data_IF_514387670297
#
_entry.id   IF_514387670297
#
_cell.length_a   1.000
_cell.length_b   1.000
_cell.length_c   1.000
_cell.angle_alpha   90.00
_cell.angle_beta   90.00
_cell.angle_gamma   90.00
#
_symmetry.space_group_name_H-M   'P 1'
#
loop_
_entity.id
_entity.type
_entity.pdbx_description
1 polymer ?
#
# COMPACT_ATOMS: atom_id res chain seq x y z
N UNK A 1 12.72 -23.39 -9.95
CA UNK A 1 11.81 -22.00 -9.34
C UNK A 1 10.90 -21.93 -10.76
N UNK A 2 10.50 -21.78 -11.63
CA UNK A 2 9.95 -21.35 -12.55
C UNK A 2 8.10 -22.36 -11.95
N UNK A 3 8.05 -23.93 -12.04
CA UNK A 3 7.27 -24.85 -12.03
C UNK A 3 6.64 -24.29 -10.59
N UNK A 4 7.57 -23.93 -9.42
CA UNK A 4 6.94 -23.95 -8.10
C UNK A 4 6.26 -22.68 -7.95
N UNK A 5 6.63 -21.53 -8.81
CA UNK A 5 6.26 -20.23 -8.94
C UNK A 5 4.58 -19.97 -9.63
N UNK A 6 4.71 -21.12 -10.58
CA UNK A 6 3.43 -21.28 -11.48
C UNK A 6 2.28 -22.12 -10.78
N UNK A 7 3.01 -22.98 -9.92
CA UNK A 7 1.97 -23.84 -9.30
C UNK A 7 1.66 -22.82 -7.84
N UNK A 8 1.80 -21.92 -7.19
CA UNK A 8 1.72 -20.87 -6.15
C UNK A 8 0.78 -20.01 -7.22
N UNK A 9 1.23 -19.42 -7.96
CA UNK A 9 0.41 -18.04 -8.21
C UNK A 9 -0.99 -18.94 -8.72
N UNK A 10 -1.42 -20.13 -9.54
CA UNK A 10 -2.44 -20.57 -9.68
C UNK A 10 -3.29 -21.05 -8.43
N UNK A 11 -2.20 -21.61 -7.35
CA UNK A 11 -2.91 -21.78 -5.90
C UNK A 11 -3.91 -20.74 -5.51
N UNK A 12 -3.14 -19.32 -5.82
CA UNK A 12 -3.09 -18.11 -4.64
C UNK A 12 -4.57 -17.44 -5.46
N UNK A 13 -4.20 -17.58 -6.46
CA UNK A 13 -5.39 -16.58 -7.52
C UNK A 13 -6.66 -17.17 -7.80
N UNK A 14 -6.75 -18.65 -7.56
CA UNK A 14 -7.68 -19.22 -7.58
C UNK A 14 -8.46 -19.38 -6.43
N UNK A 15 -7.88 -18.68 -5.18
CA UNK A 15 -8.56 -19.12 -3.61
C UNK A 15 -9.81 -18.32 -3.42
N UNK A 16 -10.54 -18.86 -2.73
CA UNK A 16 -11.81 -17.78 -2.25
C UNK A 16 -11.54 -16.57 -1.68
N UNK A 17 -10.15 -16.68 -0.96
CA UNK A 17 -9.72 -15.27 -0.51
C UNK A 17 -9.80 -14.29 -1.22
N UNK A 18 -8.70 -14.63 -2.40
CA UNK A 18 -8.41 -13.53 -3.33
C UNK A 18 -9.30 -13.44 -4.22
N UNK A 19 -10.07 -14.18 -4.40
CA UNK A 19 -11.59 -13.62 -5.39
C UNK A 19 -12.96 -12.74 -4.48
N UNK A 20 -12.65 -13.21 -3.76
CA UNK A 20 -13.45 -12.36 -2.55
C UNK A 20 -13.15 -10.57 -2.28
N UNK A 21 -11.56 -10.92 -2.33
CA UNK A 21 -10.91 -9.07 -2.17
C UNK A 21 -11.11 -8.78 -3.39
N UNK A 22 -10.98 -9.39 -4.99
CA UNK A 22 -11.32 -8.59 -6.27
C UNK A 22 -13.06 -8.35 -6.08
N UNK A 23 -14.03 -9.26 -5.91
CA UNK A 23 -14.98 -8.78 -5.62
C UNK A 23 -15.25 -7.61 -4.73
N UNK A 24 -14.50 -6.97 -3.64
CA UNK A 24 -14.52 -6.41 -2.23
C UNK A 24 -14.25 -4.84 -2.93
N UNK A 25 -12.94 -4.93 -3.63
CA UNK A 25 -12.33 -3.65 -4.23
C UNK A 25 -13.39 -3.84 -5.06
N UNK A 26 -13.94 -3.90 -6.61
CA UNK A 26 -14.86 -3.76 -7.52
C UNK A 26 -16.15 -3.09 -6.63
N UNK A 27 -16.57 -4.26 -5.63
CA UNK A 27 -18.28 -3.66 -5.19
C UNK A 27 -18.20 -2.05 -4.32
N UNK A 28 -16.79 -1.61 -4.07
CA UNK A 28 -16.66 -1.22 -2.63
C UNK A 28 -16.68 0.51 -4.18
N UNK A 29 -15.78 0.33 -5.31
CA UNK A 29 -15.41 1.67 -6.59
C UNK A 29 -17.07 1.80 -7.15
N UNK A 30 -17.75 0.48 -6.92
CA UNK A 30 -19.29 0.54 -7.69
C UNK A 30 -19.55 2.07 -6.41
N UNK A 31 -19.74 1.67 -5.22
CA UNK A 31 -20.74 2.38 -4.44
C UNK A 31 -20.27 3.89 -3.84
N UNK A 32 -18.70 3.71 -4.00
CA UNK A 32 -18.05 4.96 -3.74
C UNK A 32 -18.13 6.15 -5.34
N UNK A 33 -18.20 5.52 -6.29
CA UNK A 33 -18.36 6.52 -7.44
C UNK A 33 -19.95 6.24 -7.91
N UNK A 34 -21.30 6.17 -7.05
CA UNK A 34 -22.33 5.70 -7.09
C UNK A 34 -22.80 6.86 -6.13
N UNK A 35 -22.30 7.25 -5.17
CA UNK A 35 -22.40 7.38 -4.12
C UNK A 35 -21.85 9.02 -4.06
N UNK A 36 -20.93 9.68 -4.78
CA UNK A 36 -20.03 10.77 -5.18
C UNK A 36 -21.54 11.69 -5.88
N UNK A 37 -22.24 11.34 -6.24
CA UNK A 37 -23.03 11.71 -7.33
C UNK A 37 -24.23 13.14 -6.67
N UNK A 38 -24.32 13.76 -5.73
CA UNK A 38 -24.21 14.84 -5.34
C UNK A 38 -23.39 16.34 -5.29
N UNK A 39 -23.70 16.94 -6.38
CA UNK A 39 -23.46 17.90 -6.73
C UNK A 39 -22.13 18.73 -7.06
N UNK A 40 -21.43 18.21 -7.41
CA UNK A 40 -19.80 18.74 -7.91
C UNK A 40 -19.54 17.61 -9.46
N UNK A 41 -18.88 18.37 -10.25
CA UNK A 41 -18.12 17.68 -11.45
C UNK A 41 -17.01 16.76 -10.59
N UNK A 42 -17.27 15.11 -10.23
CA UNK A 42 -16.39 14.69 -9.92
C UNK A 42 -15.09 14.03 -11.00
N UNK A 43 -14.15 14.08 -10.92
CA UNK A 43 -13.02 13.81 -11.33
C UNK A 43 -12.73 12.37 -10.73
N UNK A 44 -12.41 11.78 -12.02
CA UNK A 44 -12.12 10.00 -12.00
C UNK A 44 -10.69 9.97 -11.20
N UNK A 45 -9.83 10.74 -11.39
CA UNK A 45 -8.72 10.98 -10.52
C UNK A 45 -8.32 10.56 -8.81
N UNK A 46 -9.86 11.24 -8.42
CA UNK A 46 -10.19 11.11 -7.23
C UNK A 46 -10.04 9.80 -6.04
N UNK A 47 -10.40 8.46 -7.20
CA UNK A 47 -10.73 7.10 -7.31
C UNK A 47 -9.45 6.39 -7.32
N UNK A 48 -8.62 7.14 -8.00
CA UNK A 48 -7.12 6.26 -8.34
C UNK A 48 -6.38 6.35 -7.37
N UNK A 49 -5.55 5.40 -6.66
CA UNK A 49 -4.43 5.15 -5.58
C UNK A 49 -5.47 5.35 -4.59
N UNK A 50 -6.81 5.82 -4.21
CA UNK A 50 -7.52 5.87 -2.98
C UNK A 50 -7.37 4.65 -2.32
N UNK A 51 -7.36 2.99 -2.67
CA UNK A 51 -7.69 1.99 -2.02
C UNK A 51 -6.77 1.58 -2.43
N UNK A 52 -4.92 1.70 -2.15
CA UNK A 52 -4.11 1.01 -1.84
C UNK A 52 -3.47 1.08 -0.30
N UNK A 53 -4.16 2.00 0.46
CA UNK A 53 -4.00 0.87 1.96
C UNK A 53 -4.98 0.04 2.02
N UNK A 54 -6.48 0.20 1.32
CA UNK A 54 -6.83 -1.83 1.34
C UNK A 54 -6.10 -2.59 0.72
N UNK A 55 -5.28 -2.23 -0.62
CA UNK A 55 -5.01 -3.40 -1.51
C UNK A 55 -3.70 -3.95 -0.61
N UNK A 56 -2.80 -2.87 0.67
CA UNK A 56 -1.64 -3.72 1.40
C UNK A 56 -1.82 -4.30 2.56
N UNK A 57 -3.42 -3.95 3.02
CA UNK A 57 -4.01 -4.43 3.93
C UNK A 57 -4.01 -6.23 3.44
N UNK A 58 -4.35 -6.15 2.21
CA UNK A 58 -4.94 -7.65 1.53
C UNK A 58 -3.65 -8.24 0.96
N UNK A 59 -2.58 -7.75 0.85
CA UNK A 59 -1.62 -8.43 0.64
C UNK A 59 -0.51 -9.07 2.23
N UNK A 60 -0.90 -8.46 3.15
CA UNK A 60 -0.52 -8.53 4.87
C UNK A 60 -1.14 -9.65 4.76
N UNK A 61 -2.74 -9.97 5.21
CA UNK A 61 -3.70 -11.29 5.01
C UNK A 61 -3.17 -12.29 3.89
N UNK A 62 -3.26 -12.00 2.77
CA UNK A 62 -3.07 -13.16 1.63
C UNK A 62 -1.26 -14.14 1.91
N UNK A 63 -0.56 -13.05 2.08
CA UNK A 63 0.90 -13.44 2.40
C UNK A 63 1.27 -14.36 3.90
N UNK A 64 0.66 -13.68 5.19
CA UNK A 64 0.74 -14.09 6.22
C UNK A 64 -0.26 -15.40 6.17
N UNK A 65 -1.22 -15.69 5.81
CA UNK A 65 -2.44 -16.60 5.81
C UNK A 65 -1.72 -17.98 5.03
N UNK A 66 -1.09 -17.50 4.14
CA UNK A 66 -0.23 -18.50 3.10
C UNK A 66 0.77 -19.37 3.79
N UNK A 67 1.44 -18.30 4.09
CA UNK A 67 2.43 -19.04 4.35
C UNK A 67 2.44 -19.48 5.71
N UNK A 68 1.85 -18.86 6.50
CA UNK A 68 1.45 -19.43 7.45
C UNK A 68 1.00 -21.26 7.71
N UNK A 69 0.07 -21.40 7.14
CA UNK A 69 -0.15 -22.47 7.00
C UNK A 69 0.20 -23.63 6.33
N UNK A 70 1.51 -23.14 5.82
CA UNK A 70 2.54 -23.73 5.10
C UNK A 70 3.01 -24.26 5.59
N UNK A 71 3.59 -23.10 6.87
CA UNK A 71 4.24 -23.83 7.97
C UNK A 71 3.67 -24.74 8.97
N UNK A 72 2.49 -24.54 9.68
CA UNK A 72 1.66 -25.28 10.07
C UNK A 72 1.50 -26.62 9.64
N UNK A 73 1.16 -26.84 8.50
CA UNK A 73 0.78 -28.06 7.82
C UNK A 73 1.91 -28.59 7.49
N UNK A 74 3.60 -28.35 7.20
CA UNK A 74 4.47 -29.03 7.04
C UNK A 74 4.98 -29.24 5.75
N UNK A 75 3.67 -28.50 4.81
CA UNK A 75 4.30 -28.40 3.77
C UNK A 75 4.97 -28.07 2.74
N UNK A 76 5.89 -27.10 3.30
CA UNK A 76 7.12 -26.68 3.21
C UNK A 76 8.15 -27.60 2.85
N UNK A 77 7.96 -29.00 3.92
CA UNK A 77 9.19 -30.25 4.41
C UNK A 77 8.69 -30.64 3.13
N UNK A 78 7.87 -31.08 2.41
CA UNK A 78 6.93 -31.86 1.26
C UNK A 78 7.99 -31.09 0.12
N UNK A 79 7.88 -29.82 -0.34
CA UNK A 79 8.52 -28.91 -1.07
C UNK A 79 10.12 -29.19 -1.25
N UNK A 80 11.01 -29.24 0.45
CA UNK A 80 12.13 -29.55 0.20
C UNK A 80 12.53 -31.02 0.19
N UNK A 81 12.02 -31.90 0.48
CA UNK A 81 11.83 -32.90 0.20
C UNK A 81 12.33 -33.70 -0.94
N UNK A 82 11.08 -32.52 -2.45
CA UNK A 82 11.04 -32.46 -3.29
C UNK A 82 12.46 -31.97 -4.38
N UNK A 83 13.29 -31.54 -3.88
CA UNK A 83 14.73 -30.48 -3.96
C UNK A 83 14.61 -29.51 -3.97
N UNK A 84 13.61 -28.45 -3.88
CA UNK A 84 13.24 -26.96 -3.35
C UNK A 84 14.45 -27.07 -2.32
N UNK A 85 14.82 -25.82 -2.34
CA UNK A 85 15.78 -25.02 -1.27
C UNK A 85 15.18 -24.27 -0.64
N UNK A 86 15.04 -23.61 0.53
CA UNK A 86 14.66 -22.78 1.28
C UNK A 86 14.42 -21.45 1.44
N UNK A 87 15.68 -21.00 0.06
CA UNK A 87 15.86 -19.58 -0.52
C UNK A 87 15.04 -19.70 -1.67
N UNK A 88 14.65 -20.83 -2.53
CA UNK A 88 13.58 -20.91 -3.55
C UNK A 88 12.64 -20.97 -3.35
N UNK A 89 11.87 -21.47 -2.05
CA UNK A 89 10.80 -20.93 -1.12
C UNK A 89 10.44 -20.05 -1.39
N UNK A 90 11.42 -19.01 -0.40
CA UNK A 90 11.34 -17.68 -0.16
C UNK A 90 11.53 -16.63 -0.88
N UNK A 91 12.14 -16.58 -2.15
CA UNK A 91 12.22 -16.01 -3.49
C UNK A 91 10.31 -16.36 -4.16
N UNK A 92 10.09 -17.26 -3.95
CA UNK A 92 8.68 -17.59 -4.67
C UNK A 92 7.72 -17.08 -3.98
N UNK A 93 7.75 -17.35 -2.68
CA UNK A 93 6.55 -16.51 -1.76
C UNK A 93 6.49 -14.83 -2.04
N UNK A 94 7.75 -14.35 -2.33
CA UNK A 94 7.83 -12.48 -2.51
C UNK A 94 7.53 -12.38 -3.88
N UNK A 95 7.81 -13.18 -4.94
CA UNK A 95 6.93 -12.83 -5.93
C UNK A 95 5.63 -13.15 -6.12
N UNK A 96 5.43 -14.40 -6.03
CA UNK A 96 3.85 -14.40 -5.84
C UNK A 96 3.14 -13.34 -4.93
N UNK A 97 3.31 -13.13 -3.92
CA UNK A 97 2.92 -11.70 -3.03
C UNK A 97 3.37 -10.19 -3.64
N UNK A 98 3.95 -10.22 -4.45
CA UNK A 98 4.30 -9.16 -5.34
C UNK A 98 3.36 -9.25 -6.37
N UNK A 99 2.90 -10.31 -6.87
CA UNK A 99 2.11 -10.38 -8.59
C UNK A 99 0.84 -10.23 -8.11
N UNK A 100 0.18 -10.78 -7.07
CA UNK A 100 -1.16 -10.91 -6.23
C UNK A 100 -1.14 -9.38 -5.53
N UNK A 101 -0.21 -8.68 -5.44
CA UNK A 101 -1.00 -6.99 -5.08
C UNK A 101 -0.73 -5.83 -5.92
N UNK A 102 0.16 -6.61 -7.55
CA UNK A 102 -0.06 -5.64 -8.52
C UNK A 102 -1.46 -6.29 -9.42
N UNK A 103 -1.76 -7.43 -9.34
CA UNK A 103 -3.13 -7.57 -9.99
C UNK A 103 -4.32 -7.53 -9.16
N UNK A 104 -4.48 -7.32 -7.56
CA UNK A 104 -5.45 -6.34 -7.05
C UNK A 104 -5.51 -5.30 -7.01
N UNK A 105 -4.13 -4.53 -7.35
CA UNK A 105 -4.19 -2.86 -8.17
C UNK A 105 -4.82 -2.22 -9.41
N UNK A 106 -4.39 -3.60 -10.64
CA UNK A 106 -5.02 -3.26 -11.69
C UNK A 106 -6.39 -3.37 -11.39
N UNK A 107 -7.10 -4.34 -11.00
CA UNK A 107 -8.52 -5.00 -10.99
C UNK A 107 -8.75 -3.63 -10.02
N UNK A 108 -8.83 -2.66 -9.12
CA UNK A 108 -8.46 -1.82 -8.74
C UNK A 108 -8.96 -0.45 -9.42
N UNK A 109 -7.49 0.00 -10.28
CA UNK A 109 -7.58 0.81 -11.32
C UNK A 109 -8.36 1.21 -12.50
N UNK A 110 -8.56 -0.57 -13.01
CA UNK A 110 -9.61 -0.73 -14.29
C UNK A 110 -10.79 -0.43 -13.50
N UNK A 111 -11.49 -1.11 -12.44
CA UNK A 111 -12.94 -1.09 -11.93
C UNK A 111 -13.20 0.69 -11.89
N UNK A 112 -12.20 1.50 -11.60
CA UNK A 112 -12.66 2.83 -11.43
C UNK A 112 -12.70 3.64 -12.18
N UNK A 113 -12.18 3.34 -13.75
CA UNK A 113 -11.84 3.93 -15.00
C UNK A 113 -13.05 3.59 -15.72
N UNK A 114 -13.51 2.39 -15.68
CA UNK A 114 -14.69 1.78 -16.15
C UNK A 114 -16.05 2.16 -15.66
N UNK A 115 -16.09 2.65 -14.27
CA UNK A 115 -17.55 2.99 -14.01
C UNK A 115 -17.22 4.40 -14.11
N UNK A 116 -15.95 5.01 -13.60
CA UNK A 116 -15.78 6.54 -14.13
C UNK A 116 -16.50 7.18 -15.72
N UNK A 117 -15.85 6.48 -16.78
CA UNK A 117 -16.50 6.47 -17.81
C UNK A 117 -17.67 6.32 -18.59
N UNK A 118 -18.04 5.25 -17.64
CA UNK A 118 -19.63 5.06 -17.28
C UNK A 118 -20.54 5.76 -16.88
N UNK A 119 -20.09 6.81 -16.02
CA UNK A 119 -20.60 7.98 -15.53
C UNK A 119 -20.44 9.58 -16.09
N UNK A 120 -19.54 9.18 -17.33
CA UNK A 120 -19.30 10.19 -17.26
C UNK A 120 -18.19 11.11 -17.17
N UNK A 121 -17.43 10.80 -16.23
CA UNK A 121 -16.48 11.62 -15.12
C UNK A 121 -15.45 12.09 -16.21
N UNK A 122 -14.65 13.31 -15.61
CA UNK A 122 -13.75 13.85 -16.28
C UNK A 122 -12.31 12.87 -15.77
N UNK A 123 -11.43 12.63 -16.37
CA UNK A 123 -9.97 12.36 -16.22
C UNK A 123 -8.92 13.80 -16.13
N UNK A 124 -9.14 14.62 -15.00
CA UNK A 124 -8.22 15.79 -14.84
C UNK A 124 -6.73 15.53 -14.47
N UNK A 125 -6.32 14.47 -14.66
CA UNK A 125 -4.23 14.33 -14.35
C UNK A 125 -3.78 14.45 -15.59
N UNK A 126 -2.75 15.03 -15.53
CA UNK A 126 -1.99 14.56 -16.70
C UNK A 126 -1.20 13.43 -16.69
N UNK A 127 -1.24 12.72 -18.81
CA UNK A 127 -0.37 11.31 -18.31
C UNK A 127 0.81 10.82 -17.75
N UNK A 128 1.64 11.83 -17.66
CA UNK A 128 3.02 11.93 -17.15
C UNK A 128 2.46 11.49 -15.36
N UNK A 129 1.90 12.23 -14.68
CA UNK A 129 1.87 12.33 -13.29
C UNK A 129 0.87 11.04 -13.33
N UNK A 130 -0.04 10.39 -14.01
CA UNK A 130 -0.46 9.17 -13.84
C UNK A 130 0.28 7.86 -13.93
N UNK A 131 1.14 8.18 -14.87
CA UNK A 131 2.18 7.28 -14.97
C UNK A 131 3.32 7.31 -13.83
N UNK A 132 3.55 7.84 -13.17
CA UNK A 132 4.67 8.42 -12.77
C UNK A 132 4.12 7.51 -10.91
N UNK A 133 2.83 8.17 -10.78
CA UNK A 133 2.07 7.86 -9.54
C UNK A 133 1.92 5.97 -9.44
N UNK A 134 1.79 5.70 -10.67
CA UNK A 134 1.07 4.50 -10.87
C UNK A 134 2.71 3.63 -10.70
N UNK A 135 3.79 3.97 -11.02
CA UNK A 135 5.08 3.39 -10.90
C UNK A 135 5.22 3.17 -9.68
N UNK A 136 5.26 4.24 -8.39
CA UNK A 136 5.79 4.67 -7.59
C UNK A 136 4.92 3.43 -6.97
N UNK A 137 3.75 3.42 -6.63
CA UNK A 137 2.51 2.90 -6.25
C UNK A 137 2.79 1.07 -6.54
N UNK A 138 3.35 0.23 -7.53
CA UNK A 138 3.76 -0.70 -7.99
C UNK A 138 5.01 -1.31 -7.11
N UNK A 139 5.60 -0.07 -7.08
CA UNK A 139 7.33 -0.40 -5.81
C UNK A 139 6.71 -0.55 -4.19
N UNK A 140 5.93 0.19 -4.24
CA UNK A 140 5.58 0.59 -2.22
C UNK A 140 4.37 -0.74 -2.51
N UNK A 141 3.62 -1.16 -3.29
CA UNK A 141 3.07 -2.42 -3.17
C UNK A 141 3.77 -3.85 -2.98
N UNK A 142 4.98 -3.58 -4.14
CA UNK A 142 6.37 -4.43 -3.78
C UNK A 142 6.62 -4.87 -2.67
N UNK A 143 7.17 -3.44 -2.50
CA UNK A 143 8.13 -3.26 -1.04
C UNK A 143 7.28 -4.03 0.32
N UNK A 144 5.44 -3.61 0.67
CA UNK A 144 4.79 -4.09 1.37
C UNK A 144 4.83 -5.80 1.59
N UNK A 145 5.08 -6.17 0.44
CA UNK A 145 4.68 -7.61 0.04
C UNK A 145 5.96 -8.34 0.41
N UNK A 146 7.31 -7.58 0.47
CA UNK A 146 8.43 -8.16 1.12
C UNK A 146 8.08 -7.89 2.40
N UNK A 147 8.30 -7.22 2.89
CA UNK A 147 7.50 -6.67 4.54
C UNK A 147 6.74 -8.21 4.71
N UNK A 148 5.91 -8.27 4.59
CA UNK A 148 4.57 -8.91 4.97
C UNK A 148 4.90 -10.32 4.65
N UNK A 149 6.08 -10.95 3.67
CA UNK A 149 6.72 -12.40 3.61
C UNK A 149 7.71 -11.98 4.58
N UNK A 150 8.31 -10.87 5.05
CA UNK A 150 9.99 -11.54 5.99
C UNK A 150 8.89 -11.77 7.39
N UNK A 151 7.87 -11.30 7.52
CA UNK A 151 7.39 -11.65 9.34
C UNK A 151 6.64 -12.58 9.15
N UNK A 152 6.20 -12.92 7.62
CA UNK A 152 5.20 -14.10 8.14
C UNK A 152 6.57 -15.78 8.27
N UNK A 153 7.29 -15.40 6.98
CA UNK A 153 8.24 -16.63 7.61
C UNK A 153 9.11 -16.80 8.49
N UNK A 154 9.11 -15.46 9.47
CA UNK A 154 9.81 -15.76 11.17
C UNK A 154 8.99 -16.05 12.31
N UNK A 155 7.56 -16.21 11.78
CA UNK A 155 6.96 -16.21 12.60
C UNK A 155 6.28 -17.72 12.82
N UNK A 156 6.49 -18.38 13.70
CA UNK A 156 6.35 -19.90 13.73
C UNK A 156 5.06 -20.94 13.71
N UNK A 157 3.67 -19.82 14.73
CA UNK A 157 2.50 -19.90 14.92
C UNK A 157 1.62 -19.38 14.15
N UNK A 158 0.82 -20.06 13.20
CA UNK A 158 -0.32 -19.54 12.07
C UNK A 158 -1.28 -18.05 12.75
N UNK A 159 -1.22 -18.81 14.16
CA UNK A 159 -2.47 -17.33 14.72
C UNK A 159 -1.60 -16.20 14.43
N UNK A 160 -0.61 -15.95 15.52
CA UNK A 160 0.33 -14.98 15.54
C UNK A 160 0.80 -14.39 14.30
N UNK A 161 1.15 -15.61 12.90
CA UNK A 161 1.57 -14.38 11.90
C UNK A 161 0.57 -13.66 11.44
N UNK A 162 -0.59 -13.90 11.33
CA UNK A 162 -1.97 -13.46 10.81
C UNK A 162 -1.79 -12.12 11.30
N UNK A 163 -2.16 -12.15 12.64
CA UNK A 163 -2.37 -11.39 13.97
C UNK A 163 -1.47 -10.07 13.76
N UNK A 164 -0.13 -10.41 14.12
CA UNK A 164 1.00 -9.54 14.01
C UNK A 164 1.37 -9.28 12.63
N UNK A 165 1.31 -9.81 11.61
CA UNK A 165 1.49 -8.98 9.92
C UNK A 165 0.79 -8.53 9.69
N UNK A 166 -0.97 -8.33 9.87
CA UNK A 166 -1.72 -7.05 9.48
C UNK A 166 -2.11 -6.50 10.77
N UNK A 167 -2.10 -6.90 12.12
CA UNK A 167 -1.70 -5.58 13.43
C UNK A 167 -0.78 -4.77 13.12
N UNK A 168 0.69 -5.14 12.42
CA UNK A 168 1.62 -4.50 12.28
C UNK A 168 1.08 -3.38 10.79
N UNK A 169 0.61 -3.91 9.61
CA UNK A 169 0.05 -3.28 8.42
C UNK A 169 -0.94 -2.35 8.81
N UNK A 170 -1.82 -2.30 10.08
CA UNK A 170 -3.00 -1.43 10.28
C UNK A 170 -2.17 -0.11 11.24
N UNK A 171 -1.26 -0.45 11.83
CA UNK A 171 -0.77 0.64 12.40
C UNK A 171 0.20 1.00 11.70
N UNK A 172 0.80 0.89 11.29
CA UNK A 172 1.85 1.47 9.80
C UNK A 172 0.93 2.47 9.14
N UNK A 173 -0.29 1.74 8.51
CA UNK A 173 -1.06 2.81 8.16
C UNK A 173 -1.51 3.50 8.66
N UNK A 174 -2.34 3.41 9.95
CA UNK A 174 -3.04 4.63 10.72
C UNK A 174 -1.64 5.78 10.63
N UNK A 175 -0.71 5.25 11.18
CA UNK A 175 0.78 6.14 11.30
C UNK A 175 1.01 6.69 10.33
N UNK A 176 1.20 6.24 8.74
CA UNK A 176 1.58 6.88 8.14
C UNK A 176 0.23 7.93 7.35
N UNK A 177 -1.29 7.76 7.71
CA UNK A 177 -2.10 8.80 7.42
C UNK A 177 -1.85 10.11 8.60
N UNK A 178 -1.94 9.58 10.39
CA UNK A 178 -1.47 10.83 10.98
C UNK A 178 -0.18 11.49 10.23
N UNK A 179 0.89 10.97 10.08
CA UNK A 179 2.16 11.88 9.09
C UNK A 179 1.89 12.72 8.67
N UNK A 180 1.18 12.08 7.44
CA UNK A 180 0.47 12.73 6.07
C UNK A 180 -0.33 13.97 6.48
N UNK A 181 -1.59 13.73 7.33
CA UNK A 181 -1.88 14.82 7.75
C UNK A 181 -1.53 15.84 8.59
N UNK A 182 -0.32 15.56 8.83
CA UNK A 182 0.23 16.20 10.20
C UNK A 182 1.34 17.22 8.88
N UNK A 183 1.87 16.41 8.13
CA UNK A 183 2.63 17.55 7.54
C UNK A 183 2.14 18.57 6.54
N UNK A 184 0.68 18.04 6.25
CA UNK A 184 -0.38 18.76 5.23
C UNK A 184 -0.75 19.83 5.89
N UNK A 185 -0.72 20.42 7.30
CA UNK A 185 -1.38 21.42 8.18
C UNK A 185 -0.46 22.73 7.36
N UNK A 186 -1.80 23.26 7.18
CA UNK A 186 -1.17 25.07 6.66
C UNK A 186 -0.75 25.51 7.77
N UNK A 187 0.81 27.06 7.90
CA UNK A 187 0.74 27.75 8.96
C UNK A 187 -0.06 28.67 9.26
N UNK A 188 -1.15 28.83 8.73
CA UNK A 188 -1.87 29.64 9.03
C UNK A 188 -3.65 29.59 8.88
N UNK A 189 -4.71 29.18 9.34
CA UNK A 189 -5.83 28.73 9.24
C UNK A 189 -6.80 30.03 9.59
N UNK A 190 -7.83 29.81 9.15
CA UNK A 190 -9.25 30.36 9.91
C UNK A 190 -9.81 29.76 10.86
N UNK A 191 -9.83 28.21 10.31
CA UNK A 191 -10.13 26.97 11.57
C UNK A 191 -10.31 27.55 12.80
N UNK A 192 -9.47 28.37 13.50
CA UNK A 192 -9.86 28.81 14.81
C UNK A 192 -10.05 30.17 15.08
N UNK A 193 -10.71 30.43 14.13
CA UNK A 193 -11.00 32.39 14.13
C UNK A 193 -12.51 32.53 14.21
N UNK A 194 -13.05 33.06 15.06
CA UNK A 194 -14.54 33.57 15.15
C UNK A 194 -15.00 34.10 14.18
N UNK A 195 -14.04 35.45 13.90
CA UNK A 195 -13.95 36.34 12.81
C UNK A 195 -13.22 36.33 11.26
N UNK A 196 -12.83 34.97 10.90
CA UNK A 196 -12.52 34.69 9.51
C UNK A 196 -11.30 35.07 9.55
N UNK A 197 -10.57 35.68 10.44
CA UNK A 197 -9.20 36.08 10.51
C UNK A 197 -8.33 34.88 10.30
N UNK A 198 -6.99 35.05 9.21
CA UNK A 198 -6.15 33.95 9.57
C UNK A 198 -5.32 34.26 10.94
N UNK A 199 -5.22 32.81 11.21
CA UNK A 199 -4.63 33.07 12.94
C UNK A 199 -3.36 31.43 12.93
N UNK A 200 -2.45 31.87 13.51
CA UNK A 200 -1.41 30.74 13.19
C UNK A 200 -2.07 29.34 13.91
N UNK A 201 -2.07 28.29 12.82
CA UNK A 201 -2.22 26.90 13.14
C UNK A 201 -1.71 26.26 14.55
N UNK A 202 -2.48 26.05 15.71
CA UNK A 202 -1.63 25.58 16.50
C UNK A 202 -1.22 23.57 16.39
N UNK A 203 -1.91 23.05 14.87
CA UNK A 203 -2.05 21.61 14.41
C UNK A 203 -0.45 21.90 13.63
N UNK A 204 0.62 22.72 13.09
CA UNK A 204 1.38 23.47 12.32
C UNK A 204 2.45 22.89 12.84
N UNK A 205 3.02 22.02 12.40
CA UNK A 205 4.31 21.05 13.41
C UNK A 205 5.77 21.76 12.23
N UNK A 206 6.68 22.18 13.06
CA UNK A 206 8.27 23.28 12.85
C UNK A 206 8.81 21.82 13.20
N UNK A 207 10.10 22.75 12.81
CA UNK A 207 11.75 22.14 13.83
C UNK A 207 11.83 20.63 13.36
N UNK A 208 12.38 19.94 14.41
CA UNK A 208 12.63 18.76 14.51
C UNK A 208 11.51 17.94 14.52
N UNK A 209 9.90 18.15 15.30
CA UNK A 209 8.61 17.66 15.26
C UNK A 209 8.46 16.85 13.42
N UNK A 210 9.07 18.30 12.83
CA UNK A 210 8.22 18.11 11.03
C UNK A 210 9.17 17.41 10.54
N UNK A 211 11.01 17.16 10.74
CA UNK A 211 11.77 16.25 10.50
C UNK A 211 11.67 15.07 10.87
N UNK A 212 11.21 14.57 11.86
CA UNK A 212 10.49 13.22 12.93
C UNK A 212 9.87 12.39 11.28
N UNK A 213 8.82 13.38 11.36
CA UNK A 213 7.17 12.78 10.50
C UNK A 213 7.85 12.81 9.04
N UNK A 214 8.62 13.93 8.55
CA UNK A 214 9.33 13.62 7.25
C UNK A 214 9.99 12.15 7.16
N UNK A 215 11.00 12.00 7.58
CA UNK A 215 11.96 10.94 8.01
C UNK A 215 10.69 9.36 7.97
N UNK A 216 10.10 9.73 8.73
CA UNK A 216 8.56 8.26 8.70
C UNK A 216 8.49 8.40 6.97
N UNK A 217 7.66 9.20 7.04
CA UNK A 217 7.48 9.41 5.57
C UNK A 217 8.43 8.68 4.18
N UNK A 218 9.40 9.09 4.42
CA UNK A 218 10.15 8.72 3.76
C UNK A 218 10.83 7.15 3.95
N UNK A 219 10.70 6.53 5.21
CA UNK A 219 11.14 5.47 5.54
C UNK A 219 10.37 4.31 5.49
N UNK A 220 8.58 4.97 5.23
CA UNK A 220 7.61 3.89 5.62
C UNK A 220 7.08 3.68 4.22
N UNK A 221 6.77 2.55 3.66
CA UNK A 221 5.96 2.42 2.42
C UNK A 221 4.59 2.94 2.89
N UNK A 222 4.26 2.32 3.99
CA UNK A 222 2.70 2.61 4.54
C UNK A 222 2.26 3.52 4.65
N UNK A 223 3.60 4.82 4.91
CA UNK A 223 2.89 6.13 4.80
C UNK A 223 3.25 6.58 3.38
N UNK A 224 3.83 6.36 2.27
CA UNK A 224 3.99 6.89 1.38
C UNK A 224 2.35 6.37 0.32
N UNK A 225 1.75 5.26 1.02
CA UNK A 225 0.83 4.73 0.47
C UNK A 225 -0.31 5.55 0.89
N UNK A 226 -0.30 6.12 2.20
CA UNK A 226 -1.20 7.35 2.55
C UNK A 226 -1.20 8.53 1.31
N UNK A 227 0.40 9.01 1.38
CA UNK A 227 0.49 9.86 0.54
C UNK A 227 0.25 9.96 -0.58
N UNK A 228 0.28 8.77 -1.65
CA UNK A 228 -0.05 8.73 -2.74
C UNK A 228 -1.60 9.01 -2.76
N UNK A 229 -2.15 8.14 -1.66
CA UNK A 229 -3.81 7.83 -1.84
C UNK A 229 -4.46 9.76 -1.40
N UNK A 230 -3.61 10.01 -0.83
CA UNK A 230 -4.19 12.13 -0.43
C UNK A 230 -3.60 13.38 -1.68
N UNK A 231 -2.85 12.54 -2.84
CA UNK A 231 -1.96 13.89 -3.41
C UNK A 231 -3.24 14.21 -4.69
N UNK A 232 -4.16 13.39 -5.10
CA UNK A 232 -5.66 13.70 -5.56
C UNK A 232 -6.38 14.33 -4.86
N UNK A 233 -6.76 14.37 -4.08
CA UNK A 233 -7.47 15.08 -3.41
C UNK A 233 -7.63 16.49 -2.84
N UNK A 234 -6.31 16.54 -2.70
CA UNK A 234 -6.26 18.14 -3.26
C UNK A 234 -6.32 19.58 -3.95
N UNK A 235 -6.52 18.79 -5.31
CA UNK A 235 -6.65 19.83 -6.28
C UNK A 235 -7.73 20.54 -6.37
N UNK A 236 -9.02 20.46 -5.42
CA UNK A 236 -10.00 21.19 -5.70
C UNK A 236 -10.51 22.03 -4.73
N UNK A 237 -9.79 22.25 -3.67
CA UNK A 237 -9.84 23.19 -2.53
C UNK A 237 -9.31 24.56 -2.97
N UNK A 238 -9.43 25.26 -4.26
CA UNK A 238 -8.63 26.36 -4.14
C UNK A 238 -9.09 27.27 -3.62
N UNK A 239 -10.21 27.51 -3.00
CA UNK A 239 -10.45 28.60 -2.24
C UNK A 239 -10.04 28.54 -0.54
N UNK A 240 -9.59 27.42 -0.15
CA UNK A 240 -8.67 27.65 0.99
C UNK A 240 -6.73 27.84 0.32
N UNK A 241 -6.53 28.98 0.81
CA UNK A 241 -5.26 29.36 0.73
C UNK A 241 -4.52 28.39 1.38
N UNK A 242 -3.47 27.91 0.78
CA UNK A 242 -1.93 27.54 1.47
C UNK A 242 -2.35 26.20 1.70
N UNK A 243 -2.78 25.22 1.51
CA UNK A 243 -2.74 23.85 2.01
C UNK A 243 -2.16 23.23 0.84
N UNK A 244 -1.29 23.93 -0.13
CA UNK A 244 -0.18 23.29 -1.06
C UNK A 244 0.89 22.88 -1.00
N UNK A 245 1.78 22.20 0.12
CA UNK A 245 2.71 22.30 0.27
C UNK A 245 2.89 20.82 -0.15
N UNK A 246 2.55 19.97 -0.56
CA UNK A 246 2.77 18.64 -1.38
C UNK A 246 2.15 18.24 -3.30
N UNK A 247 1.47 19.77 -3.66
CA UNK A 247 1.36 19.85 -5.12
C UNK A 247 2.64 20.01 -6.09
N UNK A 248 3.80 20.38 -5.01
CA UNK A 248 4.77 21.01 -6.28
C UNK A 248 6.10 20.17 -5.30
N UNK A 249 6.14 19.16 -4.11
CA UNK A 249 7.28 18.18 -3.96
C UNK A 249 7.91 17.48 -4.68
N UNK A 250 8.88 16.72 -5.29
CA UNK A 250 9.65 16.14 -5.80
C UNK A 250 9.81 15.01 -5.41
N UNK A 251 8.94 14.80 -4.37
CA UNK A 251 9.43 13.04 -3.16
C UNK A 251 9.00 12.11 -4.15
N UNK A 252 8.53 11.77 -5.60
CA UNK A 252 8.33 10.74 -6.02
C UNK A 252 10.00 10.24 -6.32
N UNK A 253 10.81 10.76 -6.64
CA UNK A 253 12.24 9.97 -6.56
C UNK A 253 12.75 9.71 -5.20
N UNK A 254 13.05 10.30 -4.53
CA UNK A 254 13.20 10.06 -3.14
C UNK A 254 12.44 8.86 -2.44
N UNK A 255 11.00 8.48 -2.76
CA UNK A 255 10.28 7.46 -2.94
C UNK A 255 10.60 6.31 -3.02
N UNK A 256 10.76 6.38 -4.58
CA UNK A 256 11.29 4.86 -5.25
C UNK A 256 12.77 4.70 -4.63
N UNK A 257 14.06 5.09 -4.37
CA UNK A 257 14.87 4.92 -4.11
C UNK A 257 14.87 4.41 -2.82
N UNK A 258 14.05 5.32 -1.81
CA UNK A 258 14.03 4.70 -0.60
C UNK A 258 13.70 2.85 -0.55
N UNK A 259 12.45 3.00 -1.26
CA UNK A 259 11.37 1.28 -0.77
C UNK A 259 12.51 0.59 -1.95
N UNK A 260 13.38 0.57 -3.48
CA UNK A 260 14.09 0.04 -3.88
C UNK A 260 15.04 -0.40 -2.79
N UNK A 261 15.49 0.35 -1.76
CA UNK A 261 16.62 0.23 -0.97
C UNK A 261 16.13 -0.66 0.22
N UNK A 262 15.13 0.15 0.89
CA UNK A 262 14.66 -1.18 2.32
C UNK A 262 13.77 -2.20 1.17
N UNK A 263 13.08 -2.54 0.55
CA UNK A 263 12.81 -3.77 0.17
C UNK A 263 14.17 -4.57 -0.55
N UNK A 264 15.28 -3.88 -0.88
CA UNK A 264 16.31 -5.00 -1.61
C UNK A 264 16.90 -5.64 0.14
N UNK A 265 17.87 -4.47 0.93
CA UNK A 265 17.80 -4.67 2.04
C UNK A 265 17.16 -5.61 3.21
N UNK A 266 15.68 -5.79 3.20
CA UNK A 266 14.89 -6.50 3.58
C UNK A 266 14.59 -7.81 3.30
N UNK A 267 14.68 -7.88 1.94
CA UNK A 267 14.86 -9.01 0.89
C UNK A 267 16.21 -10.15 1.88
N UNK A 268 17.37 -9.06 1.85
CA UNK A 268 18.73 -10.12 1.90
C UNK A 268 18.64 -10.89 3.41
N UNK A 269 18.38 -10.11 4.50
CA UNK A 269 17.61 -10.17 5.35
C UNK A 269 17.13 -11.08 5.92
N UNK A 270 15.67 -11.10 5.64
CA UNK A 270 14.99 -12.34 5.58
C UNK A 270 15.64 -13.66 4.81
N UNK A 271 16.15 -13.41 3.91
CA UNK A 271 16.74 -14.85 3.09
C UNK A 271 17.33 -15.47 4.21
N UNK A 272 18.75 -14.27 4.52
CA UNK A 272 19.62 -14.81 5.85
C UNK A 272 18.83 -15.66 7.06
N UNK A 273 17.61 -14.86 7.46
CA UNK A 273 17.29 -15.58 8.49
C UNK A 273 16.51 -16.76 8.52
N UNK A 274 15.68 -16.48 7.58
CA UNK A 274 14.85 -17.73 6.59
C UNK A 274 15.68 -19.14 6.79
N UNK A 275 16.98 -18.53 6.15
CA UNK A 275 18.07 -20.15 5.71
C UNK A 275 18.59 -20.40 7.13
N UNK A 276 18.42 -19.75 8.12
CA UNK A 276 19.01 -19.89 9.40
C UNK A 276 18.46 -21.01 10.22
N UNK A 277 16.93 -20.42 10.00
CA UNK A 277 15.76 -21.27 10.79
C UNK A 277 15.52 -22.94 10.62
N UNK A 278 15.69 -23.63 11.37
CA UNK A 278 15.00 -24.58 11.88
C UNK A 278 13.56 -24.59 11.78
N UNK A 279 13.46 -25.47 10.60
CA UNK A 279 12.38 -26.02 10.18
C UNK A 279 11.72 -27.42 11.16
N UNK A 280 11.13 -27.57 11.64
CA UNK A 280 11.33 -28.62 12.40
C UNK A 280 9.31 -28.82 12.61
#
# INVERSE_FOLDING_TARGET
MNKLLHAELLRRLTSVIYIGEMIVLVVYNIFAIIGSVYGYEVDISYFLFDKTPMICIFIAINVSLKISQELDNRTINNKLFCGYNKLTFYKTEILVGIIEGILLFFVDTISVILFGVFKKYELNISCMDLFVNFGITLIIISTVAVISTILSVLINNRIFSVFIVVGLALLLLYGGKETVHTLNQPAQTTLFSTDGTLRDNPLYVTGTKRKIHNIHLFSSPYAQVSYVSCLLHEEKNEKMDNSLVLKNSPYHFEFLISDILEGFVLYLLGGYLFRKRNLQ
#
